data_IF_467036511516
#
_entry.id   IF_467036511516
#
_cell.length_a   1.000
_cell.length_b   1.000
_cell.length_c   1.000
_cell.angle_alpha   90.00
_cell.angle_beta   90.00
_cell.angle_gamma   90.00
#
_symmetry.space_group_name_H-M   'P 1'
#
loop_
_entity.id
_entity.type
_entity.pdbx_description
1 polymer ?
#
# COMPACT_ATOMS: atom_id res chain seq x y z
N UNK A 1 21.81 -7.49 15.19
CA UNK A 1 22.15 -6.17 16.32
C UNK A 1 22.64 -7.14 17.42
N UNK A 2 22.21 -8.40 17.63
CA UNK A 2 22.58 -9.36 18.84
C UNK A 2 23.96 -9.66 18.97
N UNK A 3 24.28 -9.96 17.84
CA UNK A 3 26.18 -10.69 17.63
C UNK A 3 26.76 -9.17 17.86
N UNK A 4 26.67 -7.89 17.97
CA UNK A 4 27.59 -6.95 17.27
C UNK A 4 27.66 -6.39 19.08
N UNK A 5 26.10 -6.58 19.95
CA UNK A 5 26.06 -6.21 21.22
C UNK A 5 26.74 -7.14 22.16
N UNK A 6 27.18 -8.72 21.70
CA UNK A 6 27.80 -8.63 22.47
C UNK A 6 29.67 -8.72 22.41
N UNK A 7 30.13 -8.08 21.54
CA UNK A 7 31.69 -7.84 22.13
C UNK A 7 31.55 -6.06 21.53
N UNK A 8 30.37 -5.19 21.95
CA UNK A 8 30.77 -3.81 22.62
C UNK A 8 31.52 -3.81 23.95
N UNK A 9 32.20 -2.51 24.24
CA UNK A 9 33.64 -1.78 25.83
C UNK A 9 32.72 -1.01 25.83
N UNK A 10 31.42 -0.45 25.14
CA UNK A 10 31.17 0.66 26.23
C UNK A 10 29.78 1.51 26.33
N UNK A 11 29.32 2.24 26.38
CA UNK A 11 27.76 2.29 26.57
C UNK A 11 27.46 3.07 25.26
N UNK A 12 28.85 4.11 24.65
CA UNK A 12 28.57 5.03 23.65
C UNK A 12 28.68 4.19 22.34
N UNK A 13 29.35 2.81 22.47
CA UNK A 13 29.52 2.05 21.60
C UNK A 13 27.74 1.52 21.72
N UNK A 14 27.13 1.06 22.40
CA UNK A 14 26.06 0.35 22.22
C UNK A 14 24.71 1.10 22.04
N UNK A 15 24.96 2.90 22.31
CA UNK A 15 24.37 3.57 21.59
C UNK A 15 24.36 3.86 20.36
N UNK A 16 25.49 3.48 19.23
CA UNK A 16 25.71 3.75 18.14
C UNK A 16 25.44 2.49 17.09
N UNK A 17 25.24 1.44 17.92
CA UNK A 17 24.44 -0.08 17.40
C UNK A 17 23.17 0.30 17.41
N UNK A 18 22.86 0.67 18.41
CA UNK A 18 21.29 0.83 18.25
C UNK A 18 20.54 2.13 17.67
N UNK A 19 21.35 3.04 17.10
CA UNK A 19 21.28 4.28 16.67
C UNK A 19 21.23 3.24 15.21
N UNK A 20 22.44 3.22 14.62
CA UNK A 20 22.41 2.75 13.45
C UNK A 20 21.41 1.24 13.09
N UNK A 21 20.84 0.38 14.32
CA UNK A 21 19.97 -0.42 13.76
C UNK A 21 18.68 0.10 13.70
N UNK A 22 17.89 1.44 14.04
CA UNK A 22 16.98 1.32 14.10
C UNK A 22 16.92 2.35 13.07
N UNK A 23 17.67 3.49 12.50
CA UNK A 23 17.66 4.07 11.14
C UNK A 23 17.69 2.95 9.75
N UNK A 24 18.66 1.73 9.78
CA UNK A 24 18.28 0.57 8.89
C UNK A 24 16.90 -0.05 8.88
N UNK A 25 16.34 -0.08 10.20
CA UNK A 25 14.81 -0.67 9.99
C UNK A 25 13.79 0.61 9.67
N UNK A 26 13.83 1.52 9.88
CA UNK A 26 12.78 2.85 9.86
C UNK A 26 13.25 2.69 8.26
N UNK A 27 14.40 3.26 7.65
CA UNK A 27 14.40 3.15 5.81
C UNK A 27 13.98 1.46 5.13
N UNK A 28 14.34 0.85 5.76
CA UNK A 28 13.74 -0.66 5.15
C UNK A 28 12.55 -0.52 4.82
N UNK A 29 11.84 -0.15 6.17
CA UNK A 29 10.26 -0.27 6.57
C UNK A 29 9.24 0.91 5.48
N UNK A 30 10.51 1.94 4.84
CA UNK A 30 9.91 3.28 4.04
C UNK A 30 9.52 4.02 4.78
N UNK A 31 9.79 4.41 6.03
CA UNK A 31 8.82 5.25 6.75
C UNK A 31 9.56 6.80 7.05
N UNK A 32 10.83 6.70 6.53
CA UNK A 32 11.49 7.87 6.40
C UNK A 32 11.25 8.34 5.02
N UNK A 33 10.58 8.07 4.08
CA UNK A 33 10.24 8.67 2.71
C UNK A 33 8.63 9.51 2.74
N UNK A 34 8.05 10.53 3.13
CA UNK A 34 7.21 11.09 2.97
C UNK A 34 6.23 10.86 1.86
N UNK A 35 6.93 11.02 0.77
CA UNK A 35 6.55 10.81 -0.94
C UNK A 35 5.33 9.63 -0.89
N UNK A 36 6.52 8.50 -0.24
CA UNK A 36 5.73 6.91 -0.01
C UNK A 36 4.89 6.90 0.43
N UNK A 37 4.85 7.28 1.85
CA UNK A 37 3.90 6.79 3.18
C UNK A 37 2.48 8.19 2.50
N UNK A 38 2.86 9.07 1.87
CA UNK A 38 1.42 9.21 1.35
C UNK A 38 1.14 9.13 0.15
N UNK A 39 1.59 8.29 -0.84
CA UNK A 39 0.84 7.62 -1.90
C UNK A 39 0.13 5.78 -1.14
N UNK A 40 0.84 5.38 -0.30
CA UNK A 40 0.67 4.43 0.38
C UNK A 40 -0.58 4.39 1.45
N UNK A 41 -0.99 5.49 1.77
CA UNK A 41 -2.01 5.99 2.69
C UNK A 41 -3.44 6.09 1.52
N UNK A 42 -3.17 6.90 0.42
CA UNK A 42 -4.02 6.77 -0.28
C UNK A 42 -4.34 5.96 -1.28
N UNK A 43 -3.49 4.77 -1.33
CA UNK A 43 -3.62 3.04 -1.44
C UNK A 43 -4.68 2.60 -0.42
N UNK A 44 -4.24 2.47 0.96
CA UNK A 44 -5.56 2.22 2.02
C UNK A 44 -6.80 2.65 2.02
N UNK A 45 -6.73 4.14 1.73
CA UNK A 45 -7.90 4.65 1.33
C UNK A 45 -8.59 3.96 0.63
N UNK A 46 -8.41 3.79 -0.74
CA UNK A 46 -8.89 3.67 -1.93
C UNK A 46 -9.81 1.76 -1.34
N UNK A 47 -8.87 0.95 -0.76
CA UNK A 47 -9.02 -0.25 -0.54
C UNK A 47 -9.82 -0.17 0.77
N UNK A 48 -9.90 0.80 1.53
CA UNK A 48 -10.58 0.72 2.57
C UNK A 48 -12.67 1.13 2.22
N UNK A 49 -12.62 1.94 0.93
CA UNK A 49 -13.69 2.49 0.58
C UNK A 49 -13.84 1.62 -0.23
N UNK A 50 -13.23 0.35 -0.62
CA UNK A 50 -13.91 -0.52 -1.99
C UNK A 50 -14.35 -1.53 -0.99
N UNK A 51 -14.01 -1.93 0.08
CA UNK A 51 -14.15 -2.99 1.39
C UNK A 51 -15.66 -2.50 2.03
N UNK A 52 -15.51 -0.99 2.30
CA UNK A 52 -16.77 -0.30 2.80
C UNK A 52 -17.84 -0.70 1.53
N UNK A 53 -17.71 -0.59 0.15
CA UNK A 53 -18.24 -0.38 -0.67
C UNK A 53 -19.56 -2.38 -1.27
N UNK A 54 -18.33 -2.95 -0.96
CA UNK A 54 -18.87 -4.07 -1.32
C UNK A 54 -19.41 -4.63 0.01
N UNK A 55 -19.31 -4.44 1.62
CA UNK A 55 -19.79 -4.91 2.29
C UNK A 55 -21.38 -4.03 2.68
N UNK A 56 -21.97 -2.97 2.33
CA UNK A 56 -22.79 -2.25 1.85
C UNK A 56 -23.54 -2.97 0.58
N UNK A 57 -23.06 -3.80 -0.24
CA UNK A 57 -23.30 -4.39 -1.29
C UNK A 57 -24.30 -5.71 -0.85
N UNK A 58 -23.34 -6.39 0.15
CA UNK A 58 -23.83 -7.60 0.39
C UNK A 58 -24.78 -7.34 1.59
N UNK A 59 -25.02 -6.45 2.46
CA UNK A 59 -26.07 -6.09 3.25
C UNK A 59 -27.24 -6.02 2.36
N UNK A 60 -26.93 -4.75 1.16
CA UNK A 60 -28.07 -4.86 0.69
C UNK A 60 -28.97 -5.80 -0.42
N UNK A 61 -28.38 -6.97 -0.60
CA UNK A 61 -28.52 -8.06 -1.29
C UNK A 61 -29.54 -9.15 -0.33
N UNK A 62 -29.06 -9.22 0.55
CA UNK A 62 -29.54 -10.18 1.94
C UNK A 62 -30.98 -9.52 2.24
N UNK A 63 -31.51 -8.10 2.25
CA UNK A 63 -32.56 -7.71 2.25
C UNK A 63 -33.60 -7.64 0.83
N UNK A 64 -33.00 -7.61 -0.27
CA UNK A 64 -33.50 -8.50 -1.48
C UNK A 64 -34.71 -9.41 -1.27
N UNK A 65 -34.45 -10.74 -0.46
CA UNK A 65 -34.92 -11.99 -1.17
C UNK A 65 -36.47 -11.87 -0.10
N UNK A 66 -37.20 -10.61 0.05
CA UNK A 66 -38.32 -10.39 0.41
C UNK A 66 -39.16 -9.27 -0.20
N UNK A 67 -39.08 -8.81 -1.44
CA UNK A 67 -39.57 -7.60 -2.65
C UNK A 67 -39.01 -7.83 -3.87
N UNK A 68 -39.68 -8.69 -5.32
CA UNK A 68 -39.40 -8.51 -6.44
C UNK A 68 -39.61 -7.37 -7.31
N UNK A 69 -38.41 -6.66 -7.66
CA UNK A 69 -39.45 -6.09 -9.34
C UNK A 69 -37.96 -5.89 -10.00
N UNK A 70 -38.38 -5.76 -11.07
CA UNK A 70 -37.29 -6.51 -12.18
C UNK A 70 -35.84 -5.27 -12.56
N UNK A 71 -37.01 -4.00 -12.99
CA UNK A 71 -36.58 -2.97 -13.20
C UNK A 71 -35.03 -2.27 -12.25
N UNK A 72 -35.49 -2.36 -10.90
CA UNK A 72 -34.62 -1.57 -9.83
C UNK A 72 -33.21 -2.13 -9.51
N UNK A 73 -33.19 -3.47 -10.03
CA UNK A 73 -32.38 -4.76 -10.01
C UNK A 73 -31.01 -3.99 -11.21
N UNK A 74 -31.77 -4.19 -12.17
CA UNK A 74 -30.86 -3.78 -13.27
C UNK A 74 -29.79 -2.29 -13.28
N UNK A 75 -30.46 -1.50 -12.75
CA UNK A 75 -29.48 -0.15 -12.29
C UNK A 75 -28.65 -0.25 -11.63
N UNK A 76 -28.70 -0.94 -10.38
CA UNK A 76 -28.14 -1.41 -9.41
C UNK A 76 -27.01 -2.15 -9.88
N UNK A 77 -27.61 -3.08 -10.45
CA UNK A 77 -25.67 -3.77 -10.67
C UNK A 77 -25.20 -2.97 -11.77
N UNK A 78 -25.62 -2.20 -12.53
CA UNK A 78 -24.83 -1.51 -13.58
C UNK A 78 -23.85 -0.24 -12.74
N UNK A 79 -24.50 0.60 -11.44
CA UNK A 79 -23.66 1.41 -10.92
C UNK A 79 -22.42 0.50 -10.09
N UNK A 80 -22.69 -0.48 -9.83
CA UNK A 80 -21.71 -1.20 -8.88
C UNK A 80 -20.73 -1.77 -9.77
N UNK A 81 -21.33 -2.05 -11.06
CA UNK A 81 -19.76 -2.52 -11.93
C UNK A 81 -19.13 -1.33 -12.09
N UNK A 82 -19.43 0.06 -12.62
CA UNK A 82 -19.27 1.15 -12.50
C UNK A 82 -18.15 1.43 -11.23
N UNK A 83 -18.41 1.91 -10.18
CA UNK A 83 -18.33 1.96 -9.28
C UNK A 83 -17.00 1.14 -8.60
N UNK A 84 -16.60 -0.41 -9.25
CA UNK A 84 -15.52 -1.65 -9.48
C UNK A 84 -14.82 -1.05 -10.17
N UNK A 85 -15.03 -0.56 -11.02
CA UNK A 85 -13.94 -0.28 -12.32
C UNK A 85 -13.55 0.98 -11.85
N UNK A 86 -14.21 1.97 -11.15
CA UNK A 86 -13.55 2.86 -10.81
C UNK A 86 -12.38 2.87 -10.05
N UNK A 87 -12.78 1.61 -8.72
CA UNK A 87 -11.95 1.51 -7.76
C UNK A 87 -10.47 1.28 -8.14
N UNK A 88 -10.78 0.24 -9.13
CA UNK A 88 -9.68 -0.53 -9.67
C UNK A 88 -8.43 0.53 -10.63
N UNK A 89 -9.29 1.17 -11.53
CA UNK A 89 -8.63 2.12 -11.91
C UNK A 89 -7.88 3.32 -10.90
N UNK A 90 -8.64 3.65 -9.77
CA UNK A 90 -7.68 4.62 -8.88
C UNK A 90 -6.83 3.97 -8.12
N UNK A 91 -7.25 2.26 -7.79
CA UNK A 91 -5.73 1.92 -7.00
C UNK A 91 -4.91 1.51 -8.35
N UNK A 92 -5.07 1.50 -9.38
CA UNK A 92 -4.27 0.88 -10.18
C UNK A 92 -3.23 2.07 -10.42
N UNK A 93 -3.49 3.25 -10.77
CA UNK A 93 -3.14 4.88 -11.07
C UNK A 93 -2.07 5.32 -9.53
N UNK A 94 -2.80 5.15 -8.22
CA UNK A 94 -2.11 4.96 -7.12
C UNK A 94 -0.38 4.32 -7.52
N UNK A 95 -0.94 3.00 -7.35
CA UNK A 95 0.04 2.11 -7.59
C UNK A 95 0.97 2.32 -8.38
N UNK A 96 0.84 2.75 -9.85
CA UNK A 96 1.43 2.51 -10.47
C UNK A 96 2.66 4.07 -10.45
N UNK A 97 1.91 5.25 -9.79
CA UNK A 97 2.63 6.50 -9.43
C UNK A 97 3.53 6.28 -8.46
N UNK A 98 3.58 4.91 -7.70
CA UNK A 98 4.84 4.73 -6.65
C UNK A 98 6.14 4.46 -7.33
N UNK A 99 6.34 3.85 -8.51
CA UNK A 99 7.27 3.81 -9.06
C UNK A 99 8.35 4.74 -9.34
N UNK A 100 7.79 5.82 -9.95
CA UNK A 100 8.13 7.22 -9.88
C UNK A 100 9.03 7.85 -8.95
N UNK A 101 8.67 7.82 -8.05
CA UNK A 101 8.85 8.14 -6.62
C UNK A 101 9.61 7.20 -6.10
N UNK A 102 10.06 6.00 -6.15
CA UNK A 102 11.28 5.09 -5.22
C UNK A 102 12.23 5.36 -6.65
N UNK A 103 11.78 5.67 -7.60
CA UNK A 103 13.29 5.79 -8.75
C UNK A 103 13.82 7.29 -8.43
N UNK A 104 13.12 8.08 -8.11
CA UNK A 104 13.34 9.49 -7.40
C UNK A 104 14.86 8.99 -6.35
N UNK A 105 13.81 8.04 -5.37
CA UNK A 105 14.64 7.85 -3.75
C UNK A 105 15.87 7.41 -4.02
N UNK A 106 15.73 6.37 -5.53
CA UNK A 106 17.09 5.15 -5.42
C UNK A 106 18.53 6.25 -5.62
N UNK A 107 18.17 7.37 -5.94
CA UNK A 107 19.77 7.86 -6.00
C UNK A 107 20.34 8.38 -4.68
N UNK A 108 19.72 8.59 -3.43
CA UNK A 108 20.02 8.37 -2.06
C UNK A 108 20.43 6.53 -1.35
N UNK A 109 19.44 5.98 -2.04
CA UNK A 109 19.26 4.87 -1.09
C UNK A 109 19.08 3.36 -2.44
N UNK A 110 20.18 3.21 -3.15
CA UNK A 110 19.89 1.99 -4.47
C UNK A 110 18.81 0.88 -4.39
N UNK A 111 18.45 0.41 -3.20
CA UNK A 111 17.69 -0.86 -2.75
C UNK A 111 16.48 -0.28 -3.43
N UNK A 112 16.24 0.68 -3.05
CA UNK A 112 14.57 1.18 -3.81
C UNK A 112 14.50 0.99 -5.43
N UNK A 113 15.33 0.42 -6.16
CA UNK A 113 15.06 0.32 -7.74
C UNK A 113 15.16 -0.87 -7.51
N UNK A 114 15.37 -2.19 -6.84
CA UNK A 114 14.89 -3.44 -6.98
C UNK A 114 12.65 -2.97 -6.71
N UNK A 115 12.56 -2.23 -5.63
CA UNK A 115 11.37 -2.24 -5.33
C UNK A 115 10.31 -1.61 -6.39
N UNK A 116 10.89 -0.63 -7.10
CA UNK A 116 10.56 -0.11 -8.18
C UNK A 116 9.88 -0.23 -9.24
N UNK A 117 10.64 -1.55 -9.67
CA UNK A 117 11.26 -2.59 -10.39
C UNK A 117 9.80 -3.11 -10.54
N UNK A 118 9.59 -4.04 -9.32
CA UNK A 118 8.77 -4.79 -8.27
C UNK A 118 7.05 -4.34 -8.76
N UNK A 119 7.08 -3.10 -8.65
CA UNK A 119 5.71 -2.57 -8.53
C UNK A 119 5.37 -1.98 -9.94
N UNK A 120 6.31 -1.79 -11.12
CA UNK A 120 6.15 -1.59 -12.12
C UNK A 120 6.25 -3.02 -12.95
N UNK A 121 6.01 -4.07 -12.44
CA UNK A 121 5.89 -5.36 -13.53
C UNK A 121 7.01 -5.41 -14.13
N UNK A 122 8.25 -4.87 -14.20
CA UNK A 122 9.49 -4.88 -14.71
C UNK A 122 10.33 -6.07 -14.42
N UNK A 123 10.41 -6.74 -13.72
CA UNK A 123 11.14 -7.57 -13.46
C UNK A 123 11.13 -8.87 -14.78
N UNK A 124 12.09 -8.80 -15.25
CA UNK A 124 12.56 -10.03 -16.29
C UNK A 124 13.46 -11.00 -15.00
N UNK A 125 12.65 -12.07 -15.24
CA UNK A 125 13.13 -14.02 -14.30
C UNK A 125 13.97 -14.01 -14.39
#
# INVERSE_FOLDING_TARGET
>A
MHDRLQSTRSVDEVIQHHDFFLDKCLRGCLLLLPDVLKKMEKLKSVCLQYAAATQWLISSSIDINSQSHPQKTMIRDTTVTESIFNFEREFNSELQSLGPVLSKGSQAEPYLTHLSQWILGVSKE
#
